data_IF_052552223815
#
_entry.id   IF_052552223815
#
_cell.length_a   1.000
_cell.length_b   1.000
_cell.length_c   1.000
_cell.angle_alpha   90.00
_cell.angle_beta   90.00
_cell.angle_gamma   90.00
#
_symmetry.space_group_name_H-M   'P 1'
#
loop_
_entity.id
_entity.type
_entity.pdbx_description
1 polymer ?
#
# COMPACT_ATOMS: atom_id res chain seq x y z
N UNK A 1 -11.25 76.53 -12.00
CA UNK A 1 -10.16 75.69 -12.52
C UNK A 1 -9.38 75.07 -11.91
N UNK A 2 -9.32 75.54 -10.34
CA UNK A 2 -8.17 74.89 -9.86
C UNK A 2 -8.28 73.71 -9.50
N UNK A 3 -9.89 72.88 -9.16
CA UNK A 3 -10.29 71.34 -8.51
C UNK A 3 -9.91 70.49 -9.77
N UNK A 4 -9.86 70.86 -10.81
CA UNK A 4 -9.93 69.87 -11.87
C UNK A 4 -8.54 69.47 -11.77
N UNK A 5 -7.35 70.00 -11.53
CA UNK A 5 -5.85 69.53 -11.71
C UNK A 5 -5.89 68.79 -10.24
N UNK A 6 -6.27 69.02 -9.32
CA UNK A 6 -6.93 68.19 -8.03
C UNK A 6 -7.21 66.03 -8.24
N UNK A 7 -8.15 66.37 -9.07
CA UNK A 7 -8.88 65.34 -9.51
C UNK A 7 -8.15 64.69 -10.64
N UNK A 8 -7.18 64.78 -12.02
CA UNK A 8 -6.24 64.48 -12.63
C UNK A 8 -5.02 63.79 -11.17
N UNK A 9 -4.60 64.43 -10.54
CA UNK A 9 -3.70 64.10 -9.83
C UNK A 9 -3.70 62.62 -9.00
N UNK A 10 -5.13 62.56 -8.25
CA UNK A 10 -5.76 61.95 -7.35
C UNK A 10 -5.56 60.95 -8.41
N UNK A 11 -6.77 60.96 -9.34
CA UNK A 11 -6.79 59.44 -10.35
C UNK A 11 -5.38 59.13 -10.86
N UNK A 12 -4.36 59.82 -11.29
CA UNK A 12 -3.32 58.92 -11.23
C UNK A 12 -2.46 58.26 -10.51
N UNK A 13 -2.23 59.21 -9.48
CA UNK A 13 -1.95 58.24 -8.01
C UNK A 13 -3.02 56.76 -7.70
N UNK A 14 -3.82 56.83 -7.78
CA UNK A 14 -4.56 55.72 -7.18
C UNK A 14 -4.67 54.30 -9.14
N UNK A 15 -4.17 54.74 -9.96
CA UNK A 15 -3.47 54.12 -11.21
C UNK A 15 -2.23 53.43 -10.73
N UNK A 16 -1.24 54.30 -10.41
CA UNK A 16 -0.04 53.68 -9.71
C UNK A 16 -0.18 53.00 -8.62
N UNK A 17 -1.06 53.22 -7.69
CA UNK A 17 -1.32 52.56 -6.49
C UNK A 17 -2.22 50.78 -6.66
N UNK A 18 -2.52 50.82 -7.89
CA UNK A 18 -3.18 49.50 -7.88
C UNK A 18 -2.19 48.57 -9.19
N UNK A 19 -1.24 49.20 -9.39
CA UNK A 19 -0.33 48.85 -10.59
C UNK A 19 0.87 47.48 -9.67
N UNK A 20 0.30 47.88 -8.54
CA UNK A 20 1.64 47.24 -7.74
C UNK A 20 1.34 45.47 -7.32
N UNK A 21 0.17 45.50 -7.44
CA UNK A 21 -0.53 43.86 -6.77
C UNK A 21 -0.40 42.38 -7.75
N UNK A 22 -0.14 43.02 -9.08
CA UNK A 22 0.21 41.66 -9.85
C UNK A 22 1.08 41.15 -9.26
N UNK A 23 1.05 40.41 -7.87
CA UNK A 23 1.77 39.30 -8.13
C UNK A 23 1.85 38.27 -8.68
N UNK A 24 2.82 38.50 -10.05
CA UNK A 24 3.25 37.00 -10.76
C UNK A 24 3.61 35.71 -9.48
N UNK A 25 2.76 35.21 -9.36
CA UNK A 25 3.41 33.83 -8.37
C UNK A 25 4.16 33.44 -9.35
N UNK A 26 5.56 33.71 -8.32
CA UNK A 26 7.12 33.13 -9.16
C UNK A 26 6.70 31.74 -8.87
N UNK A 27 6.21 30.84 -10.23
CA UNK A 27 6.37 29.64 -10.32
C UNK A 27 7.73 29.05 -10.11
N UNK A 28 7.75 29.12 -8.76
CA UNK A 28 9.80 27.94 -8.84
C UNK A 28 9.90 27.15 -9.81
N UNK A 29 10.95 27.24 -10.06
CA UNK A 29 11.02 26.00 -11.63
C UNK A 29 11.19 24.61 -10.64
N UNK A 30 10.72 24.30 -9.48
CA UNK A 30 10.59 23.26 -8.88
C UNK A 30 9.34 22.88 -8.28
N UNK A 31 8.38 23.16 -9.18
CA UNK A 31 7.50 21.79 -8.71
C UNK A 31 7.31 20.85 -8.52
N UNK A 32 8.18 20.17 -7.84
CA UNK A 32 8.02 18.65 -8.16
C UNK A 32 7.74 17.85 -6.51
N UNK A 33 7.09 18.57 -5.65
CA UNK A 33 6.44 17.73 -4.49
C UNK A 33 5.45 17.24 -5.39
N UNK A 34 4.52 17.47 -6.33
CA UNK A 34 3.22 16.78 -6.79
C UNK A 34 3.59 15.75 -7.30
N UNK A 35 4.73 15.42 -8.26
CA UNK A 35 5.15 14.42 -8.92
C UNK A 35 5.56 13.15 -7.93
N UNK A 36 6.19 13.72 -7.03
CA UNK A 36 6.78 12.65 -5.55
C UNK A 36 5.38 12.20 -4.92
N UNK A 37 4.65 12.72 -4.39
CA UNK A 37 3.33 12.46 -3.78
C UNK A 37 2.60 11.35 -4.56
N UNK A 38 2.41 11.50 -5.93
CA UNK A 38 1.70 10.99 -7.26
C UNK A 38 2.60 9.78 -7.40
N UNK A 39 4.27 9.44 -6.71
CA UNK A 39 4.55 8.13 -6.57
C UNK A 39 4.14 7.38 -5.36
N UNK A 40 3.65 7.77 -4.16
CA UNK A 40 3.45 7.13 -3.03
C UNK A 40 2.14 7.15 -3.30
N UNK A 41 0.68 7.72 -4.03
CA UNK A 41 -0.08 7.34 -4.26
C UNK A 41 -0.38 6.00 -5.20
N UNK A 42 0.11 5.88 -6.16
CA UNK A 42 0.83 5.19 -7.39
C UNK A 42 0.85 3.49 -6.49
N UNK A 43 2.01 3.71 -5.31
CA UNK A 43 2.14 2.78 -4.76
C UNK A 43 1.12 2.07 -3.88
N UNK A 44 0.54 2.94 -3.05
CA UNK A 44 -1.05 2.69 -2.73
C UNK A 44 -1.91 1.69 -4.02
N UNK A 45 -2.00 2.45 -4.95
CA UNK A 45 -2.86 1.99 -6.01
C UNK A 45 -2.22 0.02 -6.04
N UNK A 46 -0.73 0.24 -6.67
CA UNK A 46 0.17 -0.71 -6.45
C UNK A 46 -0.39 -2.11 -5.37
N UNK A 47 -0.11 -1.49 -4.32
CA UNK A 47 -0.66 -2.93 -3.49
C UNK A 47 -2.43 -2.90 -3.50
N UNK A 48 -2.76 -2.25 -3.32
CA UNK A 48 -4.18 -2.46 -3.06
C UNK A 48 -4.93 -3.30 -4.65
N UNK A 49 -4.07 -2.76 -5.75
CA UNK A 49 -4.92 -3.56 -6.61
C UNK A 49 -3.73 -5.31 -7.10
N UNK A 50 -3.00 -5.21 -5.98
CA UNK A 50 -2.53 -6.19 -6.17
C UNK A 50 -3.29 -7.69 -5.25
N UNK A 51 -3.39 -7.13 -3.68
CA UNK A 51 -4.85 -7.37 -2.95
C UNK A 51 -5.89 -8.13 -3.62
N UNK A 52 -6.25 -6.92 -4.27
CA UNK A 52 -7.85 -7.59 -5.43
C UNK A 52 -7.29 -8.08 -6.28
N UNK A 53 -6.23 -8.97 -6.85
CA UNK A 53 -6.33 -9.67 -7.83
C UNK A 53 -6.06 -9.15 -9.23
N UNK A 54 -5.94 -7.75 -9.04
CA UNK A 54 -5.76 -7.36 -10.31
C UNK A 54 -4.33 -7.25 -11.04
N UNK A 55 -3.73 -7.99 -11.18
CA UNK A 55 -2.26 -7.99 -11.49
C UNK A 55 -1.93 -7.12 -12.50
N UNK A 56 -2.52 -6.84 -13.71
CA UNK A 56 -2.20 -5.99 -14.70
C UNK A 56 -2.25 -4.39 -14.58
N UNK A 57 -3.01 -3.87 -13.65
CA UNK A 57 -3.53 -2.91 -12.58
C UNK A 57 -2.18 -2.57 -11.54
N UNK A 58 -1.73 -3.44 -11.02
CA UNK A 58 -1.09 -3.51 -10.05
C UNK A 58 0.26 -3.21 -10.21
N UNK A 59 0.72 -4.54 -11.80
CA UNK A 59 2.21 -3.99 -12.49
C UNK A 59 2.28 -2.85 -12.79
N UNK A 60 1.42 -2.11 -13.89
CA UNK A 60 1.14 -0.55 -14.62
C UNK A 60 1.78 0.32 -13.49
N UNK A 61 0.94 0.04 -11.95
CA UNK A 61 1.14 1.23 -10.92
C UNK A 61 2.54 0.94 -10.35
N UNK A 62 3.13 -0.31 -10.12
CA UNK A 62 4.45 -0.74 -9.88
C UNK A 62 5.48 -0.03 -10.61
N UNK A 63 5.16 -0.11 -12.02
CA UNK A 63 5.99 0.70 -12.82
C UNK A 63 6.24 2.30 -12.66
N UNK A 64 5.19 2.68 -12.78
CA UNK A 64 4.60 4.46 -12.77
C UNK A 64 5.69 4.38 -11.08
N UNK A 65 5.33 4.13 -10.17
CA UNK A 65 6.06 4.15 -8.81
C UNK A 65 7.29 4.25 -8.59
N UNK A 66 7.69 3.50 -9.39
CA UNK A 66 9.65 3.11 -9.39
C UNK A 66 9.93 4.30 -10.95
N UNK A 67 9.68 4.33 -11.51
CA UNK A 67 9.77 5.33 -12.61
C UNK A 67 9.69 6.75 -11.90
N UNK A 68 8.76 7.14 -11.40
CA UNK A 68 8.84 8.72 -10.59
C UNK A 68 10.27 8.87 -9.31
N UNK A 69 10.38 7.84 -8.39
CA UNK A 69 10.84 7.66 -8.25
C UNK A 69 12.49 7.11 -8.17
N UNK A 70 12.67 6.95 -9.48
CA UNK A 70 14.43 7.41 -10.66
C UNK A 70 14.27 8.01 -10.56
N UNK A 71 13.30 9.06 -11.43
CA UNK A 71 13.45 10.28 -12.01
C UNK A 71 13.44 11.17 -11.18
N UNK A 72 13.49 11.17 -9.85
CA UNK A 72 13.69 12.46 -8.61
C UNK A 72 14.89 11.67 -7.13
N UNK A 73 16.26 10.74 -7.83
CA UNK A 73 16.58 9.95 -7.22
C UNK A 73 16.47 9.17 -5.60
N UNK A 74 15.29 9.00 -5.92
CA UNK A 74 14.52 7.91 -4.52
C UNK A 74 14.91 7.05 -4.62
N UNK A 75 16.25 6.38 -4.60
CA UNK A 75 16.03 4.60 -5.32
C UNK A 75 15.71 3.74 -3.86
N UNK A 76 15.99 4.22 -2.90
CA UNK A 76 15.84 4.12 -1.44
C UNK A 76 14.04 2.90 -1.78
N UNK A 77 13.17 4.04 -2.02
CA UNK A 77 11.36 4.10 -2.60
C UNK A 77 11.77 2.93 -3.74
N UNK A 78 12.73 2.86 -4.70
CA UNK A 78 12.26 1.93 -5.95
C UNK A 78 12.11 0.17 -4.91
N UNK A 79 13.46 0.21 -4.00
CA UNK A 79 13.55 -0.85 -3.05
C UNK A 79 12.78 -0.86 -2.24
N UNK A 80 12.02 -0.59 -1.90
CA UNK A 80 10.74 -0.70 -0.95
C UNK A 80 9.64 -1.15 -1.91
N UNK A 81 9.49 -0.74 -2.98
CA UNK A 81 8.83 -1.10 -4.10
C UNK A 81 8.85 -3.14 -4.55
N UNK A 82 9.99 -2.69 -4.41
CA UNK A 82 10.63 -4.68 -4.36
C UNK A 82 10.44 -5.43 -3.17
N UNK A 83 10.43 -4.86 -2.04
CA UNK A 83 10.04 -5.65 -0.55
C UNK A 83 8.90 -5.59 -0.76
N UNK A 84 8.17 -5.01 -0.93
CA UNK A 84 6.43 -5.15 -0.52
C UNK A 84 5.97 -5.91 -1.63
N UNK A 85 6.46 -5.71 -3.13
CA UNK A 85 6.23 -7.30 -4.19
C UNK A 85 6.86 -8.31 -4.04
N UNK A 86 7.32 -8.98 -3.27
CA UNK A 86 8.10 -9.65 -2.57
C UNK A 86 7.45 -10.65 -1.53
N UNK A 87 7.01 -9.64 -0.63
CA UNK A 87 6.24 -9.87 0.49
C UNK A 87 4.54 -9.92 0.49
N UNK A 88 4.27 -9.31 -0.85
CA UNK A 88 2.92 -10.03 -1.81
C UNK A 88 2.83 -11.13 -2.01
N UNK A 89 3.85 -12.14 -2.58
CA UNK A 89 4.06 -12.57 -3.31
C UNK A 89 4.07 -13.87 -2.62
N UNK A 90 4.85 -13.60 -1.49
CA UNK A 90 4.70 -14.51 0.35
C UNK A 90 3.21 -14.95 1.03
N UNK A 91 2.58 -14.08 0.41
CA UNK A 91 1.25 -13.69 0.99
C UNK A 91 0.07 -15.36 0.57
N UNK A 92 1.32 -15.41 -1.38
CA UNK A 92 0.25 -16.30 -2.14
C UNK A 92 0.60 -17.88 -2.19
N UNK A 93 2.02 -17.45 -1.34
CA UNK A 93 2.51 -18.58 -1.34
C UNK A 93 3.70 -18.72 -2.25
N UNK A 94 4.03 -17.71 -2.86
CA UNK A 94 5.32 -18.08 -3.92
C UNK A 94 6.28 -17.65 -3.80
N UNK A 95 7.04 -17.66 -3.49
CA UNK A 95 8.80 -17.42 -3.41
C UNK A 95 9.64 -16.70 -4.86
N UNK A 96 9.02 -15.45 -4.51
CA UNK A 96 9.82 -14.82 -5.81
C UNK A 96 11.08 -14.16 -5.46
N UNK A 97 11.75 -14.76 -5.01
CA UNK A 97 13.09 -14.79 -4.00
C UNK A 97 14.01 -13.32 -4.73
N UNK A 98 14.00 -13.21 -6.13
CA UNK A 98 14.80 -12.28 -7.24
C UNK A 98 14.10 -11.04 -6.99
N UNK A 99 12.73 -10.63 -6.23
CA UNK A 99 12.25 -9.05 -5.84
C UNK A 99 13.21 -9.18 -4.37
N UNK A 100 13.22 -9.77 -3.75
CA UNK A 100 14.29 -9.96 -2.50
C UNK A 100 15.27 -9.11 -2.84
N UNK A 101 16.05 -9.96 -3.53
CA UNK A 101 17.36 -9.56 -4.04
C UNK A 101 17.47 -8.09 -5.00
N UNK A 102 16.22 -7.60 -5.20
CA UNK A 102 16.68 -6.68 -5.97
C UNK A 102 15.92 -5.22 -5.05
N UNK A 103 15.10 -5.62 -4.09
CA UNK A 103 14.97 -4.81 -2.72
C UNK A 103 16.53 -4.53 -2.21
N UNK A 104 17.32 -5.66 -1.60
CA UNK A 104 18.70 -5.50 -0.85
C UNK A 104 19.57 -4.85 -1.38
N UNK A 105 20.00 -5.02 -3.30
CA UNK A 105 20.69 -4.03 -3.74
C UNK A 105 19.98 -2.95 -3.67
N UNK A 106 19.05 -2.04 -3.75
CA UNK A 106 18.54 -1.00 -3.47
C UNK A 106 18.65 -0.42 -2.40
N UNK A 107 18.41 -1.01 -0.97
CA UNK A 107 18.43 -0.74 0.38
C UNK A 107 19.04 -1.47 1.08
N UNK A 108 20.57 -2.28 0.91
CA UNK A 108 21.09 -2.51 1.63
C UNK A 108 21.31 -2.73 3.25
N UNK A 109 22.39 -2.10 4.02
CA UNK A 109 21.83 -2.58 5.34
C UNK A 109 20.53 -1.90 5.81
N UNK A 110 20.18 -1.18 5.17
CA UNK A 110 18.83 -0.01 5.77
C UNK A 110 17.35 -1.28 5.67
N UNK A 111 17.46 -2.46 4.74
CA UNK A 111 16.21 -3.17 4.49
C UNK A 111 15.93 -3.85 6.12
N UNK A 112 16.83 -3.43 6.83
CA UNK A 112 16.12 -4.45 8.53
C UNK A 112 15.48 -3.13 9.11
N UNK A 113 15.70 -2.12 8.54
CA UNK A 113 14.66 -1.08 8.94
C UNK A 113 13.04 -1.26 8.43
N UNK A 114 12.83 -1.97 7.35
CA UNK A 114 11.80 -1.81 6.63
C UNK A 114 10.85 -3.34 7.15
N UNK A 115 12.08 -4.17 7.44
CA UNK A 115 11.51 -5.73 7.90
C UNK A 115 9.82 -5.98 8.84
N UNK A 116 10.41 -5.29 10.15
CA UNK A 116 9.52 -5.04 10.95
C UNK A 116 9.53 -3.97 11.63
N UNK A 117 8.42 -3.23 11.54
CA UNK A 117 7.74 -2.41 12.23
C UNK A 117 7.87 -2.66 13.79
N UNK A 118 7.66 -1.39 15.18
CA UNK A 118 7.53 -1.75 16.46
C UNK A 118 6.38 -2.65 16.42
N UNK A 119 5.27 -1.65 15.97
CA UNK A 119 3.84 -2.54 16.24
C UNK A 119 3.83 -4.12 15.49
N UNK A 120 4.88 -4.11 14.29
CA UNK A 120 4.51 -5.85 14.00
C UNK A 120 5.09 -6.33 15.03
N UNK A 121 6.19 -6.79 15.46
CA UNK A 121 7.18 -6.93 16.33
C UNK A 121 5.93 -7.68 17.72
N UNK A 122 4.72 -6.39 18.24
CA UNK A 122 4.12 -6.22 19.40
C UNK A 122 2.62 -7.54 18.80
N UNK A 123 2.38 -7.60 17.70
CA UNK A 123 1.45 -8.50 17.68
C UNK A 123 1.86 -9.88 17.11
N UNK A 124 3.31 -9.86 16.37
CA UNK A 124 4.15 -11.01 16.28
C UNK A 124 4.61 -11.93 18.02
N UNK A 125 4.64 -10.96 18.85
CA UNK A 125 5.03 -11.46 20.12
C UNK A 125 3.65 -11.69 20.60
N UNK A 126 2.55 -11.60 20.24
CA UNK A 126 1.49 -11.55 21.24
C UNK A 126 0.81 -13.40 20.43
N UNK A 127 1.16 -13.25 19.29
CA UNK A 127 1.01 -14.39 18.60
C UNK A 127 1.53 -15.76 19.26
N UNK A 128 3.33 -15.25 18.88
CA UNK A 128 3.88 -16.37 19.42
C UNK A 128 3.86 -17.20 20.97
N UNK A 129 3.09 -15.93 21.45
CA UNK A 129 2.79 -15.85 23.58
C UNK A 129 1.60 -16.75 23.42
N UNK A 130 0.95 -17.17 22.54
CA UNK A 130 -0.26 -17.71 22.87
C UNK A 130 -1.36 -16.75 23.36
N UNK A 131 -1.24 -15.61 23.43
CA UNK A 131 -2.28 -14.43 24.36
C UNK A 131 -3.11 -13.99 23.35
N UNK A 132 -3.91 -14.95 22.70
CA UNK A 132 -5.17 -15.31 22.53
C UNK A 132 -5.98 -14.42 22.55
N UNK A 133 -6.45 -14.09 23.92
CA UNK A 133 -7.52 -13.37 24.21
C UNK A 133 -7.44 -11.94 24.45
N UNK A 134 -6.04 -11.54 24.91
CA UNK A 134 -5.58 -10.03 24.67
C UNK A 134 -4.98 -9.44 23.36
N UNK A 135 -4.78 -10.28 22.62
CA UNK A 135 -4.80 -10.00 21.20
C UNK A 135 -6.15 -9.80 20.20
N UNK A 136 -7.21 -10.77 20.49
CA UNK A 136 -8.10 -10.56 19.98
C UNK A 136 -9.30 -9.15 20.40
N UNK A 137 -8.92 -8.31 21.86
CA UNK A 137 -9.00 -7.06 22.09
C UNK A 137 -8.37 -5.74 21.98
N UNK A 138 -7.05 -6.71 21.35
CA UNK A 138 -6.24 -5.61 20.78
C UNK A 138 -6.62 -4.95 19.12
N UNK A 139 -6.93 -6.23 18.85
CA UNK A 139 -7.26 -6.21 16.72
C UNK A 139 -8.06 -5.80 16.53
N UNK A 140 -9.46 -6.02 17.63
CA UNK A 140 -10.68 -5.29 18.02
C UNK A 140 -10.47 -4.02 17.66
N UNK A 141 -10.15 -3.73 18.44
CA UNK A 141 -9.50 -2.22 18.73
C UNK A 141 -8.69 -1.27 17.72
N UNK A 142 -7.54 -1.69 16.72
CA UNK A 142 -6.76 -2.11 15.41
C UNK A 142 -8.06 -0.96 14.17
N UNK A 143 -6.53 0.53 14.17
CA UNK A 143 -7.83 0.75 13.18
C UNK A 143 -6.95 0.39 11.29
N UNK A 144 -5.92 -0.19 11.70
CA UNK A 144 -5.48 -0.55 10.19
C UNK A 144 -5.88 -1.86 9.99
N UNK A 145 -6.75 -1.65 8.56
CA UNK A 145 -6.94 -2.94 8.23
C UNK A 145 -6.21 -4.30 8.15
N UNK A 146 -4.93 -3.83 6.93
CA UNK A 146 -4.08 -4.86 7.08
C UNK A 146 -3.66 -5.81 7.97
N UNK A 147 -3.29 -4.90 9.52
CA UNK A 147 -2.91 -5.66 10.63
C UNK A 147 -4.19 -6.41 11.10
N UNK A 148 -5.70 -5.94 11.06
CA UNK A 148 -6.90 -7.09 11.63
C UNK A 148 -6.08 -8.54 10.78
N UNK A 149 -6.63 -8.11 8.99
CA UNK A 149 -6.44 -8.96 8.19
C UNK A 149 -5.23 -10.04 8.58
N UNK A 150 -4.32 -9.90 8.20
CA UNK A 150 -2.97 -10.47 8.09
C UNK A 150 -2.63 -11.42 9.69
N UNK A 151 -3.12 -10.34 11.13
CA UNK A 151 -2.28 -11.24 12.45
C UNK A 151 -3.38 -12.03 12.69
N UNK A 152 -4.97 -11.89 12.15
CA UNK A 152 -6.14 -12.97 12.32
C UNK A 152 -5.79 -14.19 11.80
N UNK A 153 -5.65 -13.94 10.44
CA UNK A 153 -4.97 -15.88 9.72
C UNK A 153 -3.69 -16.38 10.05
N UNK A 154 -2.86 -15.17 11.01
CA UNK A 154 -2.12 -16.04 11.30
C UNK A 154 -1.64 -16.44 12.65
N UNK A 155 -3.21 -16.20 13.49
CA UNK A 155 -3.85 -16.99 14.39
C UNK A 155 -4.29 -18.17 14.24
N UNK A 156 -5.17 -18.23 13.13
CA UNK A 156 -5.77 -19.08 12.74
C UNK A 156 -5.41 -20.54 12.67
N UNK A 157 -3.70 -20.05 12.28
CA UNK A 157 -2.71 -21.21 11.99
C UNK A 157 -2.71 -22.07 13.25
N UNK A 158 -2.62 -21.19 14.29
CA UNK A 158 -1.57 -21.79 15.65
C UNK A 158 -2.85 -21.66 16.83
N UNK A 159 -3.80 -21.12 16.61
CA UNK A 159 -4.71 -20.96 18.31
C UNK A 159 -5.60 -22.55 17.83
N UNK A 160 -6.15 -22.74 19.17
CA UNK A 160 -6.98 -23.29 19.38
C UNK A 160 -8.32 -23.35 18.50
N UNK A 161 -9.12 -24.25 18.52
CA UNK A 161 -10.25 -24.13 17.14
C UNK A 161 -11.47 -23.01 18.05
N UNK A 162 -11.56 -22.89 19.08
CA UNK A 162 -12.46 -21.57 19.55
C UNK A 162 -12.29 -20.40 19.31
N UNK A 163 -10.70 -20.02 19.01
CA UNK A 163 -10.09 -19.02 18.54
C UNK A 163 -9.85 -18.73 16.72
N UNK A 164 -9.73 -20.10 16.33
CA UNK A 164 -9.64 -19.95 14.75
C UNK A 164 -11.30 -19.15 14.11
N UNK A 165 -12.07 -19.82 14.60
CA UNK A 165 -13.44 -19.56 14.01
C UNK A 165 -13.50 -18.06 14.14
N UNK A 166 -13.18 -17.38 15.50
CA UNK A 166 -13.27 -16.31 15.91
C UNK A 166 -12.33 -15.00 14.64
N UNK A 167 -11.31 -15.90 14.99
CA UNK A 167 -10.53 -14.50 13.66
C UNK A 167 -10.45 -14.77 12.51
N UNK A 168 -10.71 -16.09 11.39
CA UNK A 168 -10.85 -16.41 10.81
C UNK A 168 -12.54 -15.57 10.40
N UNK A 169 -12.94 -15.21 10.82
CA UNK A 169 -14.17 -14.36 10.47
C UNK A 169 -14.34 -13.14 10.75
N UNK A 170 -13.61 -12.55 11.70
CA UNK A 170 -12.91 -11.41 11.59
C UNK A 170 -11.79 -10.96 9.90
N UNK A 171 -10.82 -11.83 9.85
CA UNK A 171 -10.13 -11.76 8.35
C UNK A 171 -10.96 -11.71 7.49
N UNK A 172 -12.07 -12.69 7.59
CA UNK A 172 -12.90 -12.77 6.15
C UNK A 172 -13.69 -11.21 5.77
N UNK A 173 -14.24 -10.90 6.94
CA UNK A 173 -15.25 -9.40 6.91
C UNK A 173 -14.24 -8.07 6.37
N UNK A 174 -13.06 -8.29 7.30
CA UNK A 174 -12.62 -7.78 6.44
C UNK A 174 -12.11 -7.39 5.36
N UNK A 175 -11.56 -8.59 4.56
CA UNK A 175 -11.15 -8.76 3.58
C UNK A 175 -12.48 -8.44 2.55
N UNK A 176 -13.75 -8.77 2.55
CA UNK A 176 -14.50 -8.76 1.76
C UNK A 176 -14.94 -7.42 1.67
N UNK A 177 -14.80 -6.53 2.72
CA UNK A 177 -14.78 -5.02 2.87
C UNK A 177 -14.09 -4.67 2.21
N UNK A 178 -13.14 -4.78 2.10
CA UNK A 178 -11.54 -4.21 1.22
C UNK A 178 -11.31 -4.70 -0.25
N UNK A 179 -12.20 -5.41 -0.44
CA UNK A 179 -12.57 -6.15 -1.69
C UNK A 179 -11.08 -7.39 -2.23
N UNK A 180 -10.65 -7.61 -0.99
CA UNK A 180 -8.94 -8.27 -1.52
C UNK A 180 -8.77 -10.07 -1.32
N UNK A 181 -9.34 -10.00 -2.83
CA UNK A 181 -9.76 -11.22 -3.57
C UNK A 181 -8.26 -12.20 -2.74
N UNK A 182 -7.24 -11.67 -3.21
CA UNK A 182 -6.29 -12.85 -2.36
C UNK A 182 -6.32 -13.22 -1.29
N UNK A 183 -6.78 -12.35 -0.19
CA UNK A 183 -6.58 -12.77 1.17
C UNK A 183 -7.98 -13.65 1.03
N UNK A 184 -9.21 -13.39 0.21
CA UNK A 184 -10.34 -14.28 0.92
C UNK A 184 -10.02 -15.69 0.22
N UNK A 185 -9.44 -15.80 -1.10
CA UNK A 185 -8.45 -17.08 -1.14
C UNK A 185 -7.95 -17.77 -0.18
N UNK A 186 -7.23 -17.59 0.50
CA UNK A 186 -6.46 -17.80 1.38
C UNK A 186 -7.13 -17.95 3.01
N UNK A 187 -8.12 -17.25 3.15
CA UNK A 187 -9.13 -17.39 4.00
C UNK A 187 -10.08 -18.79 3.75
N UNK A 188 -10.92 -18.74 2.76
CA UNK A 188 -11.31 -20.18 1.77
C UNK A 188 -10.62 -21.37 2.35
N UNK A 189 -9.02 -21.50 1.84
CA UNK A 189 -7.68 -22.29 1.97
C UNK A 189 -8.22 -23.07 4.00
N UNK A 190 -7.81 -21.43 4.35
CA UNK A 190 -8.14 -21.80 6.09
C UNK A 190 -9.15 -22.54 6.24
N UNK A 191 -10.62 -21.76 5.86
CA UNK A 191 -11.51 -22.65 6.68
C UNK A 191 -11.95 -23.92 5.94
N UNK A 192 -11.69 -24.21 4.71
CA UNK A 192 -11.64 -25.94 3.77
C UNK A 192 -10.87 -26.82 4.77
N UNK A 193 -9.46 -26.26 5.20
CA UNK A 193 -8.31 -27.02 5.78
C UNK A 193 -8.74 -27.08 7.79
N UNK A 194 -9.86 -25.98 8.25
CA UNK A 194 -9.63 -26.25 9.57
C UNK A 194 -11.63 -26.37 10.04
N UNK A 195 -12.19 -26.32 9.18
CA UNK A 195 -13.44 -26.52 9.46
C UNK A 195 -14.40 -27.48 8.35
N UNK A 196 -13.46 -28.07 7.28
CA UNK A 196 -14.23 -29.15 6.17
C UNK A 196 -15.40 -28.48 5.57
N UNK A 197 -15.49 -27.18 5.10
CA UNK A 197 -16.40 -26.39 4.42
C UNK A 197 -16.97 -27.32 2.97
N UNK A 198 -17.66 -27.89 2.41
CA UNK A 198 -18.39 -28.43 1.12
C UNK A 198 -18.02 -27.19 0.41
N UNK A 199 -18.62 -25.60 0.68
CA UNK A 199 -18.58 -24.93 -0.21
C UNK A 199 -17.38 -24.39 -0.52
N UNK A 200 -16.32 -24.30 0.81
CA UNK A 200 -15.12 -23.81 0.06
C UNK A 200 -13.96 -23.91 -1.04
N UNK A 201 -14.74 -25.10 -1.50
CA UNK A 201 -13.75 -25.43 -3.58
C UNK A 201 -14.88 -24.85 -4.17
N UNK A 202 -16.21 -24.60 -4.17
CA UNK A 202 -16.57 -23.82 -4.94
C UNK A 202 -16.41 -22.20 -5.04
N UNK A 203 -15.98 -21.38 -3.86
CA UNK A 203 -15.79 -20.49 -3.64
C UNK A 203 -14.12 -19.93 -4.04
N UNK A 204 -13.35 -21.37 -3.77
CA UNK A 204 -11.91 -20.93 -4.07
C UNK A 204 -11.79 -21.12 -5.64
N UNK A 205 -13.09 -21.54 -6.33
CA UNK A 205 -12.79 -21.82 -7.56
C UNK A 205 -13.43 -20.46 -8.66
N UNK A 206 -14.40 -19.89 -7.88
CA UNK A 206 -15.05 -18.55 -8.41
C UNK A 206 -13.53 -17.33 -8.12
N UNK A 207 -13.10 -17.57 -6.92
CA UNK A 207 -12.24 -16.56 -6.60
C UNK A 207 -11.50 -16.26 -7.33
N UNK A 208 -10.60 -17.47 -7.69
CA UNK A 208 -9.44 -17.86 -8.18
C UNK A 208 -9.65 -17.10 -9.93
N UNK A 209 -10.95 -17.93 -10.78
CA UNK A 209 -11.19 -17.42 -11.94
C UNK A 209 -11.33 -15.78 -11.63
N UNK A 210 -11.63 -14.94 -11.05
CA UNK A 210 -11.28 -13.34 -11.00
C UNK A 210 -10.51 -13.07 -10.91
N UNK A 211 -8.85 -13.47 -10.48
CA UNK A 211 -7.89 -13.38 -10.48
C UNK A 211 -7.29 -12.73 -11.93
N UNK A 212 -6.57 -12.23 -12.26
CA UNK A 212 -6.04 -11.88 -13.55
C UNK A 212 -4.31 -12.64 -13.81
N UNK A 213 -4.55 -12.62 -14.89
CA UNK A 213 -3.17 -13.04 -15.63
C UNK A 213 -2.28 -12.14 -15.76
N UNK A 214 -1.32 -12.14 -14.68
CA UNK A 214 -0.59 -11.09 -15.53
C UNK A 214 1.17 -11.21 -14.74
N UNK A 215 1.99 -11.57 -15.47
CA UNK A 215 3.47 -11.51 -14.53
C UNK A 215 4.10 -10.12 -14.63
N UNK A 216 4.61 -10.10 -13.43
CA UNK A 216 5.88 -9.03 -13.20
C UNK A 216 6.81 -9.46 -13.97
N UNK A 217 6.86 -9.27 -15.55
CA UNK A 217 8.12 -9.67 -16.21
C UNK A 217 9.30 -8.56 -15.53
N UNK A 218 10.15 -9.72 -15.60
CA UNK A 218 11.74 -9.09 -14.99
C UNK A 218 12.21 -8.16 -15.93
N UNK A 219 12.33 -8.41 -17.26
CA UNK A 219 12.92 -8.08 -18.56
C UNK A 219 13.43 -6.70 -18.27
N UNK A 220 12.73 -5.81 -18.06
CA UNK A 220 12.90 -4.19 -17.78
C UNK A 220 14.06 -3.62 -16.67
N UNK A 221 14.35 -4.58 -15.67
CA UNK A 221 15.24 -3.86 -14.58
C UNK A 221 16.40 -4.09 -14.87
N UNK A 222 17.14 -4.93 -16.07
CA UNK A 222 18.50 -5.21 -16.19
C UNK A 222 19.19 -3.92 -15.76
N UNK A 223 19.68 -3.38 -14.98
CA UNK A 223 21.25 -2.86 -14.30
C UNK A 223 22.50 -3.70 -15.00
N UNK A 224 22.69 -3.95 -15.91
CA UNK A 224 24.11 -4.49 -16.13
C UNK A 224 25.30 -3.71 -15.34
#
# INVERSE_FOLDING_TARGET
MKNFKFVIIFAFLLVCLFSCSISVKKESPFVQSSLVDSAYSYRIKFLNSFLEGKFCDAKIYFNKSNLIFATHDKVEMIGLNFYYLYRLYQYIGEERIRFYKCSEYYLGKKLSNFISSSKDLIYKRMVEQKKYHSLWLKINKEKNPIYISVYSRKVVECAPIKWKKKFLTLAFNIDKKYGWTLFLVEDWKLKKRFFSSKEADKHLEVLKSSLENCDFNDDLYYFK
#
